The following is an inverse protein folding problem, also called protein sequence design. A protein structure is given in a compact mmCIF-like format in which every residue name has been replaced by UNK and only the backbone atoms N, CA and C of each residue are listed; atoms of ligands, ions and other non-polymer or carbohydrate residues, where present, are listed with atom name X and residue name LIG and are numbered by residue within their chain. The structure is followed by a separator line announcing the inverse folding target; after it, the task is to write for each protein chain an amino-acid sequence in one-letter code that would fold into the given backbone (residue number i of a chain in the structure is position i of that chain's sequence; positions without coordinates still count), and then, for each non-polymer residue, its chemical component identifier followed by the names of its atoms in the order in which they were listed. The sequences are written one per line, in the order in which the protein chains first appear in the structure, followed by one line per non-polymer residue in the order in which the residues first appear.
data_IF_981599993540
#
_entry.id   IF_981599993540
#
_cell.length_a   1.000
_cell.length_b   1.000
_cell.length_c   1.000
_cell.angle_alpha   90.00
_cell.angle_beta   90.00
_cell.angle_gamma   90.00
#
_symmetry.space_group_name_H-M   'P 1'
#
loop_
_entity.id
_entity.type
_entity.pdbx_description
1 polymer ?
#
# COMPACT_ATOMS: atom_id res chain seq x y z
N UNK A 1 17.84 17.28 12.28
CA UNK A 1 16.37 17.72 11.17
C UNK A 1 16.53 17.00 9.95
N UNK A 2 17.48 17.06 8.76
CA UNK A 2 17.21 16.14 7.75
C UNK A 2 16.65 14.72 7.45
N UNK A 3 17.35 13.95 8.19
CA UNK A 3 16.78 12.96 8.55
C UNK A 3 15.45 12.44 8.37
N UNK A 4 15.21 13.06 9.77
CA UNK A 4 13.51 13.17 10.23
C UNK A 4 12.79 13.80 9.20
N UNK A 5 12.54 14.55 8.45
CA UNK A 5 11.87 15.20 7.09
C UNK A 5 12.01 14.12 5.90
N UNK A 6 12.92 13.56 5.87
CA UNK A 6 13.19 12.09 5.23
C UNK A 6 12.19 10.94 5.59
N UNK A 7 12.25 10.23 6.43
CA UNK A 7 11.30 9.76 7.05
C UNK A 7 9.98 10.31 7.05
N UNK A 8 9.28 11.21 7.48
CA UNK A 8 8.20 11.81 7.30
C UNK A 8 7.43 11.65 5.31
N UNK A 9 8.40 12.26 4.63
CA UNK A 9 8.21 11.80 3.62
C UNK A 9 7.74 10.61 3.25
N UNK A 10 8.82 9.59 3.49
CA UNK A 10 8.61 8.22 3.11
C UNK A 10 7.21 7.45 4.04
N UNK A 11 7.06 7.90 5.07
CA UNK A 11 5.97 7.33 5.89
C UNK A 11 4.73 7.93 4.94
N UNK A 12 4.51 9.33 4.47
CA UNK A 12 3.43 9.68 3.65
C UNK A 12 3.33 9.06 2.59
N UNK A 13 4.34 8.75 1.93
CA UNK A 13 4.75 8.41 0.42
C UNK A 13 3.81 6.64 0.78
N UNK A 14 4.41 6.14 1.89
CA UNK A 14 4.08 4.87 1.70
C UNK A 14 2.39 4.89 2.30
N UNK A 15 1.94 5.70 3.10
CA UNK A 15 0.61 6.11 3.82
C UNK A 15 -0.60 5.74 2.75
N UNK A 16 -0.14 6.88 1.18
CA UNK A 16 -0.97 7.04 0.41
C UNK A 16 -0.50 5.51 -0.51
N UNK A 17 0.58 5.24 -0.86
CA UNK A 17 0.80 3.78 -1.65
C UNK A 17 -0.01 3.02 -0.97
N UNK A 18 -0.49 2.64 0.19
CA UNK A 18 -0.81 1.82 0.79
C UNK A 18 -2.63 1.77 1.22
N UNK A 19 -3.04 3.44 1.28
CA UNK A 19 -4.37 3.46 1.23
C UNK A 19 -4.87 3.16 -0.75
N UNK A 20 -4.11 3.68 -1.32
CA UNK A 20 -4.05 3.14 -2.59
C UNK A 20 -4.75 1.57 -3.06
N UNK A 21 -3.21 0.89 -2.49
CA UNK A 21 -3.56 -0.52 -2.60
C UNK A 21 -4.64 -1.25 -2.02
N UNK A 22 -5.06 -0.81 -0.80
CA UNK A 22 -6.00 -1.59 0.20
C UNK A 22 -7.17 -1.46 -0.76
N UNK A 23 -7.66 0.12 -1.60
CA UNK A 23 -8.67 0.66 -1.99
C UNK A 23 -9.03 -0.03 -3.05
N UNK A 24 -8.01 0.29 -4.17
CA UNK A 24 -8.40 -1.05 -5.35
C UNK A 24 -8.07 -2.00 -5.49
N UNK A 25 -6.81 -2.77 -4.81
CA UNK A 25 -6.86 -4.07 -4.90
C UNK A 25 -7.25 -4.74 -4.15
N UNK A 26 -7.14 -5.17 -2.70
CA UNK A 26 -8.60 -5.36 -1.72
C UNK A 26 -9.90 -5.28 -1.84
N UNK A 27 -10.53 -4.08 -1.69
CA UNK A 27 -11.56 -3.49 -1.86
C UNK A 27 -11.96 -3.80 -3.77
N UNK A 28 -11.57 -3.92 -4.24
CA UNK A 28 -11.57 -4.24 -6.15
C UNK A 28 -11.69 -5.77 -6.13
N UNK A 29 -10.67 -6.20 -5.27
CA UNK A 29 -10.71 -8.04 -5.36
C UNK A 29 -12.50 -8.28 -5.12
N UNK A 30 -12.54 -8.07 -3.97
CA UNK A 30 -14.04 -8.42 -3.35
C UNK A 30 -14.87 -8.39 -4.31
N UNK A 31 -15.09 -6.23 -4.84
CA UNK A 31 -15.80 -6.05 -5.62
C UNK A 31 -15.51 -7.03 -7.36
N UNK A 32 -14.76 -7.57 -7.70
CA UNK A 32 -14.69 -8.24 -8.92
C UNK A 32 -14.73 -9.91 -8.70
N UNK A 33 -14.52 -10.75 -7.32
CA UNK A 33 -15.24 -12.04 -7.41
C UNK A 33 -16.37 -11.90 -7.23
N UNK A 34 -17.05 -10.62 -6.66
CA UNK A 34 -18.65 -10.87 -6.62
C UNK A 34 -19.49 -10.53 -7.76
N UNK A 35 -18.79 -9.79 -8.98
CA UNK A 35 -19.66 -9.41 -10.03
C UNK A 35 -19.13 -10.30 -11.00
N UNK A 36 -17.81 -11.00 -11.38
CA UNK A 36 -17.15 -11.66 -12.36
C UNK A 36 -17.69 -13.40 -12.12
N UNK A 37 -17.72 -13.89 -10.70
CA UNK A 37 -17.90 -15.00 -10.26
C UNK A 37 -16.77 -16.00 -10.94
N UNK A 38 -15.65 -15.18 -10.72
CA UNK A 38 -14.12 -15.96 -11.45
C UNK A 38 -12.77 -15.28 -10.50
N UNK A 39 -12.68 -16.15 -9.50
CA UNK A 39 -11.77 -16.99 -8.80
C UNK A 39 -10.33 -16.24 -9.14
N UNK A 40 -10.27 -17.05 -10.48
CA UNK A 40 -8.92 -16.62 -11.14
C UNK A 40 -8.71 -15.48 -11.70
N UNK A 41 -9.46 -14.92 -12.01
CA UNK A 41 -9.25 -12.90 -12.84
C UNK A 41 -9.20 -12.88 -11.47
N UNK A 42 -9.86 -12.49 -10.14
CA UNK A 42 -9.73 -12.02 -8.55
C UNK A 42 -8.30 -12.29 -8.59
N UNK A 43 -7.50 -13.41 -8.65
CA UNK A 43 -6.30 -13.57 -7.82
C UNK A 43 -5.59 -13.19 -9.06
N UNK A 44 -5.89 -13.08 -10.11
CA UNK A 44 -4.68 -12.33 -10.98
C UNK A 44 -4.55 -10.60 -11.11
N UNK A 45 -5.78 -10.36 -10.55
CA UNK A 45 -6.07 -8.72 -10.20
C UNK A 45 -4.74 -8.40 -8.71
N UNK A 46 -5.30 -9.57 -7.57
CA UNK A 46 -4.83 -9.35 -6.42
C UNK A 46 -2.88 -9.42 -6.61
N UNK A 47 -2.78 -10.12 -7.58
CA UNK A 47 -1.60 -10.47 -7.79
C UNK A 47 -0.88 -9.17 -8.68
N UNK A 48 -1.15 -8.60 -9.36
CA UNK A 48 -0.96 -7.46 -10.32
C UNK A 48 -1.00 -6.16 -8.98
N UNK A 49 -1.69 -6.02 -8.53
CA UNK A 49 -1.68 -5.12 -7.00
C UNK A 49 -0.68 -5.41 -5.93
N UNK A 50 -0.08 -7.04 -5.58
CA UNK A 50 1.13 -7.05 -4.33
C UNK A 50 2.24 -6.82 -5.32
N UNK A 51 2.38 -6.95 -6.81
CA UNK A 51 3.74 -6.09 -7.08
C UNK A 51 3.71 -4.72 -8.01
N UNK A 52 2.53 -4.08 -7.72
CA UNK A 52 2.41 -2.73 -8.09
C UNK A 52 2.92 -2.49 -6.15
N UNK A 53 2.78 -2.87 -5.20
CA UNK A 53 3.29 -2.52 -3.79
C UNK A 53 4.56 -3.00 -3.86
N UNK A 54 5.10 -4.33 -3.96
CA UNK A 54 6.48 -4.51 -3.61
C UNK A 54 7.15 -3.25 -4.48
N UNK A 55 7.04 -3.14 -5.83
CA UNK A 55 7.73 -2.32 -7.18
C UNK A 55 7.71 -0.53 -6.23
N UNK A 56 6.32 -0.12 -5.97
CA UNK A 56 6.40 0.83 -5.20
C UNK A 56 6.93 1.16 -3.53
N UNK A 57 6.98 -0.11 -2.88
CA UNK A 57 7.84 0.05 -1.57
C UNK A 57 9.35 0.42 -2.07
N UNK A 58 10.17 -0.04 -3.03
CA UNK A 58 11.10 -0.17 -3.55
C UNK A 58 11.92 0.57 -4.09
N UNK A 59 10.90 0.96 -5.14
CA UNK A 59 11.30 2.16 -6.23
C UNK A 59 11.31 3.44 -5.31
N UNK A 60 10.11 4.00 -4.97
CA UNK A 60 9.40 5.37 -4.89
C UNK A 60 10.43 5.99 -4.06
N UNK A 61 10.77 5.69 -2.35
CA UNK A 61 12.02 6.15 -1.86
C UNK A 61 13.15 6.58 -2.85
N UNK A 62 13.62 5.99 -3.68
CA UNK A 62 14.31 6.06 -4.35
C UNK A 62 14.21 7.45 -5.52
N UNK A 63 13.16 7.36 -6.15
CA UNK A 63 12.76 8.49 -6.74
C UNK A 63 12.71 9.62 -6.28
N UNK A 64 12.41 10.28 -5.34
CA UNK A 64 11.97 11.07 -4.07
C UNK A 64 13.33 11.41 -3.64
N UNK A 65 14.38 10.91 -4.12
CA UNK A 65 15.87 11.03 -3.59
C UNK A 65 16.15 10.78 -2.49
N UNK A 66 15.25 9.23 -1.84
CA UNK A 66 15.96 9.28 -0.16
C UNK A 66 16.33 7.55 -0.49
N UNK A 67 17.80 7.38 -0.41
CA UNK A 67 18.03 6.03 -0.46
C UNK A 67 18.47 5.23 0.89
N UNK A 68 17.39 4.66 1.21
CA UNK A 68 17.58 3.70 2.46
C UNK A 68 17.78 2.50 1.91
N UNK A 69 18.35 1.34 3.17
CA UNK A 69 18.44 0.43 3.46
C UNK A 69 17.37 -0.52 3.22
N UNK A 70 16.86 -1.37 2.26
CA UNK A 70 15.37 -2.90 2.43
C UNK A 70 15.15 -2.87 3.62
N UNK A 71 15.77 -3.15 4.73
CA UNK A 71 15.15 -3.33 6.41
C UNK A 71 14.68 -2.31 6.65
N UNK A 72 14.81 -0.91 6.48
CA UNK A 72 14.26 0.47 6.91
C UNK A 72 12.94 0.28 6.14
N UNK A 73 13.09 0.56 4.81
CA UNK A 73 11.99 0.28 3.79
C UNK A 73 10.41 -0.57 4.45
N UNK A 74 11.14 -1.55 5.06
CA UNK A 74 10.22 -2.55 5.52
C UNK A 74 9.71 -2.17 6.57
N UNK A 75 10.70 -1.90 7.49
CA UNK A 75 10.01 -1.33 9.28
C UNK A 75 9.21 -0.16 9.01
N UNK A 76 9.29 0.80 8.27
CA UNK A 76 8.44 1.91 7.91
C UNK A 76 7.08 1.26 7.05
N UNK A 77 7.52 0.51 6.35
CA UNK A 77 5.71 0.01 5.72
C UNK A 77 5.08 -0.56 6.82
N UNK A 78 5.58 -1.11 7.69
CA UNK A 78 4.98 -2.22 9.01
C UNK A 78 4.26 -1.01 9.64
N UNK A 79 4.98 -0.12 9.89
CA UNK A 79 4.47 0.97 10.76
C UNK A 79 3.50 1.77 10.00
N UNK A 80 3.02 1.97 9.21
CA UNK A 80 2.54 2.69 8.39
C UNK A 80 0.72 1.88 7.74
N UNK A 81 0.96 0.81 7.89
CA UNK A 81 0.13 -0.51 8.00
C UNK A 81 -1.40 0.19 8.92
N UNK A 82 -0.97 0.36 10.38
CA UNK A 82 -1.59 0.16 11.17
C UNK A 82 -2.56 1.71 11.30
N UNK A 83 -2.00 2.80 10.61
CA UNK A 83 -3.14 3.87 10.92
C UNK A 83 -3.67 4.29 9.02
N UNK A 84 -2.77 3.16 8.51
CA UNK A 84 -4.16 3.50 7.32
C UNK A 84 -5.08 2.59 7.24
N UNK A 85 -5.18 1.24 8.27
CA UNK A 85 -6.08 0.50 8.50
C UNK A 85 -7.03 1.19 9.41
N UNK A 86 -6.97 1.74 10.46
CA UNK A 86 -7.64 2.29 11.43
C UNK A 86 -8.59 3.80 10.23
N UNK A 87 -7.48 4.69 9.61
CA UNK A 87 -8.01 5.50 8.76
C UNK A 87 -9.11 4.81 7.91
N UNK A 88 -9.07 3.95 6.97
CA UNK A 88 -10.02 3.22 6.22
C UNK A 88 -10.99 3.09 6.93
N UNK A 89 -10.58 2.71 7.86
CA UNK A 89 -11.89 2.02 8.88
C UNK A 89 -12.83 3.17 9.34
N UNK A 90 -12.22 3.95 10.09
CA UNK A 90 -13.19 5.19 10.47
C UNK A 90 -13.53 6.02 9.03
N UNK A 91 -13.28 5.67 7.84
CA UNK A 91 -14.24 6.31 6.87
C UNK A 91 -15.00 5.83 6.25
N UNK A 92 -15.35 4.10 6.92
CA UNK A 92 -16.13 3.30 6.29
C UNK A 92 -15.77 2.52 4.94
N UNK A 93 -14.32 2.74 4.27
CA UNK A 93 -13.75 2.55 3.06
C UNK A 93 -13.08 1.17 3.08
N UNK A 94 -13.47 -0.13 4.45
CA UNK A 94 -13.09 -1.03 4.56
C UNK A 94 -14.62 -2.21 4.13
N UNK A 95 -14.88 -2.87 3.08
CA UNK A 95 -15.81 -3.56 3.58
C UNK A 95 -16.09 -4.63 4.57
N UNK A 96 -17.47 -4.98 5.71
CA UNK A 96 -17.45 -5.70 6.19
C UNK A 96 -17.06 -7.36 5.70
#
# INVERSE_FOLDING_TARGET
MKKIIDFIKIFFLYFITLSVYVLLFIEGETYIEKWLHNSWISQLYMYIGKLFLVISIYFLPNKIGIQIRFFYKFLIYILVMVPVFVLLDILGLLSE
#
